data_IF_314165100107
#
_entry.id   IF_314165100107
#
_cell.length_a   1.000
_cell.length_b   1.000
_cell.length_c   1.000
_cell.angle_alpha   90.00
_cell.angle_beta   90.00
_cell.angle_gamma   90.00
#
_symmetry.space_group_name_H-M   'P 1'
#
loop_
_entity.id
_entity.type
_entity.pdbx_description
1 polymer ?
#
# COMPACT_ATOMS: atom_id res chain seq x y z
N UNK A 1 -12.00 0.01 -24.00
CA UNK A 1 -12.51 1.13 -24.52
C UNK A 1 -14.38 1.03 -24.31
N UNK A 2 -14.80 1.79 -24.77
CA UNK A 2 -16.65 2.28 -24.97
C UNK A 2 -16.81 0.90 -25.56
N UNK A 3 -16.77 -0.28 -26.36
CA UNK A 3 -17.37 -1.18 -27.11
C UNK A 3 -16.57 -2.37 -25.86
N UNK A 4 -15.97 -2.33 -24.96
CA UNK A 4 -15.68 -3.39 -24.33
C UNK A 4 -14.82 -3.91 -25.17
N UNK A 5 -13.96 -3.56 -25.45
CA UNK A 5 -12.48 -4.48 -26.07
C UNK A 5 -11.07 -3.97 -25.20
N UNK A 6 -10.75 -4.88 -24.59
CA UNK A 6 -9.71 -4.87 -23.77
C UNK A 6 -8.20 -3.93 -25.01
N UNK A 7 -8.14 -2.56 -24.12
CA UNK A 7 -7.17 -1.91 -24.83
C UNK A 7 -5.62 -1.66 -23.61
N UNK A 8 -4.86 -1.94 -24.08
CA UNK A 8 -3.48 -1.26 -22.78
C UNK A 8 -3.18 0.09 -23.62
N UNK A 9 -3.32 0.47 -22.29
CA UNK A 9 -2.98 1.98 -22.55
C UNK A 9 -1.36 2.24 -22.29
N UNK A 10 -0.95 3.36 -23.83
CA UNK A 10 0.39 3.99 -23.79
C UNK A 10 1.45 4.08 -22.59
N UNK A 11 2.66 3.44 -22.16
CA UNK A 11 3.12 4.41 -21.13
C UNK A 11 3.43 5.87 -21.53
N UNK A 12 3.13 6.45 -23.10
CA UNK A 12 3.11 7.97 -23.00
C UNK A 12 2.18 8.43 -22.71
N UNK A 13 1.13 8.15 -22.52
CA UNK A 13 -0.44 9.18 -22.62
C UNK A 13 -1.05 8.88 -21.11
N UNK A 14 0.20 8.67 -20.28
CA UNK A 14 0.21 8.78 -18.52
C UNK A 14 0.95 9.44 -18.02
N UNK A 15 1.61 9.84 -16.78
CA UNK A 15 2.44 10.09 -15.96
C UNK A 15 2.13 9.71 -14.77
N UNK A 16 3.39 9.09 -13.85
CA UNK A 16 3.32 8.28 -12.57
C UNK A 16 4.14 9.34 -11.53
N UNK A 17 3.24 10.27 -10.76
CA UNK A 17 3.61 11.03 -9.44
C UNK A 17 4.03 9.77 -8.82
N UNK A 18 5.37 9.46 -8.16
CA UNK A 18 5.69 8.61 -6.99
C UNK A 18 6.04 9.78 -5.87
N UNK A 19 6.29 10.85 -6.05
CA UNK A 19 7.23 11.65 -5.07
C UNK A 19 6.29 12.25 -4.13
N UNK A 20 4.26 12.51 -4.00
CA UNK A 20 3.48 12.44 -3.09
C UNK A 20 3.29 10.97 -2.55
N UNK A 21 2.66 11.02 -1.53
CA UNK A 21 1.95 10.06 -0.97
C UNK A 21 0.42 10.44 -0.64
N UNK A 22 -0.47 9.82 -1.04
CA UNK A 22 0.13 8.46 -1.98
C UNK A 22 0.17 8.65 -3.43
N UNK A 23 1.05 8.12 -4.06
CA UNK A 23 1.34 8.23 -5.29
C UNK A 23 0.02 8.29 -6.40
N UNK A 24 0.65 8.38 -7.51
CA UNK A 24 -1.14 9.06 -8.45
C UNK A 24 -0.53 9.00 -9.73
N UNK A 25 -1.36 8.87 -10.29
CA UNK A 25 -1.39 8.67 -12.28
C UNK A 25 -2.33 9.54 -12.43
N UNK A 26 -1.86 10.24 -13.23
CA UNK A 26 -2.32 11.46 -14.23
C UNK A 26 -2.17 11.40 -15.41
N UNK A 27 -3.12 11.70 -16.04
CA UNK A 27 -3.08 12.00 -18.11
C UNK A 27 -2.16 12.52 -17.93
N UNK A 28 -1.18 12.20 -19.67
CA UNK A 28 -0.11 13.05 -19.98
C UNK A 28 -1.12 14.48 -20.29
N UNK A 29 -0.06 15.79 -20.39
CA UNK A 29 0.04 16.72 -20.80
C UNK A 29 -1.18 16.79 -22.40
N UNK A 30 -1.90 17.89 -21.89
CA UNK A 30 -2.79 18.43 -23.03
C UNK A 30 -3.81 16.78 -23.35
N UNK A 31 -4.13 15.27 -22.48
CA UNK A 31 -4.82 14.68 -23.00
C UNK A 31 -5.37 14.09 -21.59
N UNK A 32 -6.85 13.67 -22.12
CA UNK A 32 -7.36 13.17 -21.16
C UNK A 32 -7.90 11.50 -21.36
N UNK A 33 -8.29 10.85 -20.18
CA UNK A 33 -8.60 9.26 -20.25
C UNK A 33 -9.38 8.95 -21.21
N UNK A 34 -9.11 7.77 -21.91
CA UNK A 34 -9.56 7.36 -22.54
C UNK A 34 -11.02 6.44 -22.21
N UNK A 35 -12.34 6.99 -23.16
CA UNK A 35 -13.65 6.42 -22.84
C UNK A 35 -12.98 4.72 -22.77
N UNK A 36 -14.36 4.49 -21.65
CA UNK A 36 -14.32 3.17 -21.32
C UNK A 36 -15.53 2.76 -21.07
N UNK A 37 -16.36 1.22 -21.31
CA UNK A 37 -17.70 1.02 -20.93
C UNK A 37 -17.94 1.15 -19.86
N UNK A 38 -19.19 1.67 -19.51
CA UNK A 38 -20.29 1.64 -18.20
C UNK A 38 -20.39 0.27 -17.14
N UNK A 39 -18.71 -0.36 -17.03
CA UNK A 39 -19.21 -1.79 -16.12
C UNK A 39 -17.93 -1.40 -15.65
N UNK A 40 -18.56 -2.93 -14.12
CA UNK A 40 -17.71 -2.70 -13.00
C UNK A 40 -16.34 -3.40 -13.18
N UNK A 41 -15.58 -2.95 -13.18
CA UNK A 41 -13.69 -3.10 -13.51
C UNK A 41 -13.44 -2.64 -14.88
N UNK A 42 -14.15 -1.76 -15.05
CA UNK A 42 -13.58 -1.25 -16.78
C UNK A 42 -11.90 -1.18 -16.60
N UNK A 43 -11.40 -0.43 -15.87
CA UNK A 43 -10.07 -0.53 -15.93
C UNK A 43 -9.39 -0.88 -14.57
N UNK A 44 -8.28 -1.83 -14.79
CA UNK A 44 -7.35 -2.41 -14.63
C UNK A 44 -5.97 -1.83 -14.48
N UNK A 45 -5.46 -1.83 -13.27
CA UNK A 45 -4.00 -1.24 -12.79
C UNK A 45 -3.20 -2.18 -12.11
N UNK A 46 -2.35 -2.54 -12.92
CA UNK A 46 -1.19 -3.66 -12.44
C UNK A 46 0.01 -2.16 -11.74
N UNK A 47 0.46 -2.59 -10.53
CA UNK A 47 1.42 -2.07 -10.03
C UNK A 47 2.41 -2.80 -8.97
N UNK A 48 3.85 -2.33 -9.33
CA UNK A 48 4.82 -2.56 -7.77
C UNK A 48 4.96 -1.74 -6.68
N UNK A 49 4.45 -1.95 -4.97
CA UNK A 49 4.77 -1.39 -4.22
C UNK A 49 5.80 -2.09 -3.63
N UNK A 50 5.94 -0.77 -2.21
CA UNK A 50 6.35 -1.50 -1.24
C UNK A 50 8.30 -0.68 -1.34
N UNK A 51 9.05 -0.90 -0.21
CA UNK A 51 10.12 -0.53 0.18
C UNK A 51 11.14 -1.58 0.08
N UNK A 52 10.97 -2.37 -0.57
CA UNK A 52 12.00 -3.71 -0.72
C UNK A 52 13.51 -3.64 0.19
N UNK A 53 14.48 -3.24 -0.51
CA UNK A 53 15.82 -3.56 0.88
C UNK A 53 15.68 -1.90 1.55
N UNK A 54 15.18 -1.05 0.72
CA UNK A 54 14.55 0.80 1.91
C UNK A 54 13.97 0.62 2.75
N UNK A 55 13.49 -0.64 3.42
CA UNK A 55 12.51 -0.61 4.33
C UNK A 55 12.75 -0.05 5.70
N UNK A 56 12.11 0.70 6.36
CA UNK A 56 12.44 1.79 7.40
C UNK A 56 12.84 0.70 8.65
N UNK A 57 13.84 1.68 9.39
CA UNK A 57 14.47 0.96 10.52
C UNK A 57 13.41 0.86 11.56
N UNK A 58 12.18 1.49 11.69
CA UNK A 58 11.27 1.69 12.56
C UNK A 58 10.38 0.51 12.26
N UNK A 59 9.84 -0.24 11.33
CA UNK A 59 9.50 -1.07 10.33
C UNK A 59 9.86 -2.38 10.78
N UNK A 60 11.27 -2.49 10.94
CA UNK A 60 12.04 -3.71 11.09
C UNK A 60 12.14 -4.01 12.61
N UNK A 61 12.20 -2.67 13.16
CA UNK A 61 12.33 -2.61 15.14
C UNK A 61 10.79 -3.13 15.64
N UNK A 62 9.76 -3.09 14.83
CA UNK A 62 8.26 -3.21 15.15
C UNK A 62 8.09 -4.80 15.10
N UNK A 63 8.46 -5.69 13.54
CA UNK A 63 8.60 -6.58 13.28
C UNK A 63 9.17 -7.51 14.15
N UNK A 64 10.62 -7.39 14.49
CA UNK A 64 11.89 -7.78 15.70
C UNK A 64 11.18 -8.14 17.12
N UNK A 65 10.42 -6.74 17.54
CA UNK A 65 9.29 -6.37 18.84
C UNK A 65 8.34 -7.30 19.02
N UNK A 66 7.58 -7.53 17.55
CA UNK A 66 6.64 -8.72 17.63
C UNK A 66 7.05 -10.22 17.70
N UNK A 67 8.19 -10.35 16.73
CA UNK A 67 8.80 -11.33 16.67
C UNK A 67 9.12 -11.93 18.09
N UNK A 68 9.91 -11.28 18.95
CA UNK A 68 10.25 -11.70 19.87
C UNK A 68 9.39 -12.01 21.40
N UNK A 69 8.01 -10.81 20.92
CA UNK A 69 6.80 -11.33 22.05
C UNK A 69 6.35 -12.31 21.79
N UNK A 70 6.08 -13.03 20.67
CA UNK A 70 5.18 -13.90 19.60
C UNK A 70 6.08 -15.56 20.24
N UNK A 71 7.95 -15.14 20.36
CA UNK A 71 8.53 -16.36 20.60
C UNK A 71 8.44 -16.49 22.55
N UNK A 72 7.98 -15.73 23.30
CA UNK A 72 7.77 -15.83 24.56
C UNK A 72 6.49 -16.30 24.90
N UNK A 73 5.50 -15.47 24.22
CA UNK A 73 4.54 -16.08 24.41
C UNK A 73 3.63 -17.24 23.21
N UNK A 74 4.42 -18.17 23.28
CA UNK A 74 4.49 -19.58 22.28
C UNK A 74 2.85 -20.22 22.39
N UNK A 75 2.21 -19.51 23.67
CA UNK A 75 1.11 -20.70 23.93
C UNK A 75 -0.57 -19.55 23.34
N UNK A 76 -1.52 -20.32 23.17
CA UNK A 76 -2.82 -19.44 22.68
C UNK A 76 -3.36 -19.36 23.67
N UNK A 77 -3.14 -19.50 24.71
CA UNK A 77 -4.10 -19.45 26.01
C UNK A 77 -3.13 -19.37 26.74
N UNK A 78 -2.79 -18.14 27.46
CA UNK A 78 -1.75 -17.99 28.87
C UNK A 78 -2.57 -17.60 30.54
N UNK A 79 -2.57 -17.95 31.28
CA UNK A 79 -3.09 -17.80 32.92
C UNK A 79 -2.01 -16.28 33.31
N UNK A 80 -1.58 -15.45 32.39
CA UNK A 80 -1.18 -14.52 32.75
C UNK A 80 -2.21 -13.42 31.22
N UNK A 81 -2.76 -12.54 31.61
CA UNK A 81 -3.01 -11.43 30.62
C UNK A 81 -2.23 -10.97 30.01
N UNK A 82 -2.34 -11.31 28.38
CA UNK A 82 -1.28 -10.45 27.52
C UNK A 82 -1.94 -8.82 27.13
N UNK A 83 -0.89 -8.03 27.78
CA UNK A 83 -1.19 -6.93 27.20
C UNK A 83 -0.28 -6.44 25.76
N UNK A 84 -0.83 -6.04 25.07
CA UNK A 84 -0.76 -5.05 23.71
C UNK A 84 1.04 -4.53 24.42
N UNK A 85 1.83 -4.52 23.42
CA UNK A 85 2.92 -3.48 23.44
C UNK A 85 2.81 -1.98 23.43
N UNK A 86 3.02 -1.45 24.38
CA UNK A 86 3.09 -0.26 24.65
C UNK A 86 3.02 0.84 23.95
N UNK A 87 4.35 0.48 23.14
CA UNK A 87 5.04 1.37 21.70
C UNK A 87 4.89 0.84 20.53
N UNK A 88 4.08 -0.35 20.18
CA UNK A 88 3.98 -1.12 19.32
C UNK A 88 2.82 0.05 18.26
N UNK A 89 1.76 -0.06 18.55
CA UNK A 89 0.89 0.99 17.55
C UNK A 89 1.66 2.14 17.55
N UNK A 90 2.49 3.01 17.70
CA UNK A 90 3.22 4.16 17.40
C UNK A 90 4.04 3.97 17.09
N UNK A 91 4.79 3.21 16.71
CA UNK A 91 6.19 3.05 16.13
C UNK A 91 5.49 3.12 14.65
N UNK A 92 4.54 3.08 14.24
CA UNK A 92 4.36 2.70 12.29
C UNK A 92 3.37 3.73 12.44
N UNK A 93 3.17 4.91 13.39
CA UNK A 93 2.04 6.18 12.75
C UNK A 93 2.29 7.18 11.52
N UNK A 94 3.92 6.99 11.64
CA UNK A 94 4.67 8.09 10.51
C UNK A 94 4.35 7.50 9.10
N UNK A 95 4.00 6.24 9.61
CA UNK A 95 4.01 5.20 7.77
C UNK A 95 2.81 5.05 7.57
N UNK A 96 1.59 5.63 8.62
CA UNK A 96 -0.25 5.41 8.13
C UNK A 96 -0.22 6.10 7.05
N UNK A 97 -0.98 5.74 6.03
CA UNK A 97 -1.61 7.02 4.95
C UNK A 97 -2.79 7.30 5.97
N UNK A 98 -3.16 8.40 6.33
CA UNK A 98 -4.33 8.92 7.02
C UNK A 98 -5.61 9.30 5.57
N UNK A 99 -6.56 8.43 6.03
CA UNK A 99 -7.67 8.99 5.08
C UNK A 99 -8.52 10.76 5.57
N UNK A 100 -8.29 12.06 4.34
CA UNK A 100 -8.40 13.15 4.58
C UNK A 100 -10.26 12.79 4.80
#
# INVERSE_FOLDING_TARGET
>A
DADGVTQTLNPTAYSVDIESEPGCIIPADDTDWPETKETANAVTVDYTAGWGLATPEAVKQFILLHAGHMYRSREAVTDKPMTALPYGDRMLDSYKLWEV
#
